data_IF_600083783508
#
_entry.id   IF_600083783508
#
_cell.length_a   1.000
_cell.length_b   1.000
_cell.length_c   1.000
_cell.angle_alpha   90.00
_cell.angle_beta   90.00
_cell.angle_gamma   90.00
#
_symmetry.space_group_name_H-M   'P 1'
#
loop_
_entity.id
_entity.type
_entity.pdbx_description
1 polymer ?
#
# COMPACT_ATOMS: atom_id res chain seq x y z
N UNK A 1 0.81 5.01 -15.55
CA UNK A 1 0.61 4.84 -14.94
C UNK A 1 0.10 3.94 -14.49
N UNK A 2 -0.48 4.29 -14.27
CA UNK A 2 -0.93 3.35 -13.77
C UNK A 2 -1.94 3.09 -13.51
N UNK A 3 -2.45 2.50 -13.97
CA UNK A 3 -3.21 1.66 -13.14
C UNK A 3 -3.57 0.71 -13.08
N UNK A 4 -3.01 -0.10 -11.99
CA UNK A 4 -3.36 -1.33 -12.08
C UNK A 4 -4.55 -2.18 -11.78
N UNK A 5 -5.42 -1.71 -11.59
CA UNK A 5 -7.17 -2.27 -11.84
C UNK A 5 -7.12 -2.20 -13.39
N UNK A 6 -7.22 -2.63 -14.21
CA UNK A 6 -7.39 -2.03 -15.46
C UNK A 6 -8.65 -2.83 -16.14
N UNK A 7 -9.20 -2.61 -16.03
CA UNK A 7 -10.41 -3.42 -16.05
C UNK A 7 -10.94 -4.08 -15.18
N UNK A 8 -11.15 -3.52 -14.68
CA UNK A 8 -12.08 -3.88 -13.86
C UNK A 8 -12.90 -4.87 -14.26
N UNK A 9 -12.29 -4.61 -14.18
CA UNK A 9 -13.29 -4.97 -14.12
C UNK A 9 -13.78 -5.48 -14.28
N UNK A 10 -13.74 -5.24 -14.20
CA UNK A 10 -14.46 -5.40 -13.91
C UNK A 10 -15.34 -6.37 -13.90
N UNK A 11 -14.85 -6.23 -13.71
CA UNK A 11 -15.55 -6.90 -12.95
C UNK A 11 -16.43 -7.37 -12.49
N UNK A 12 -16.41 -7.14 -12.80
CA UNK A 12 -17.21 -7.48 -12.88
C UNK A 12 -17.65 -8.00 -12.25
N UNK A 13 -17.73 -7.70 -12.18
CA UNK A 13 -18.30 -7.99 -12.04
C UNK A 13 -18.93 -8.82 -11.84
N UNK A 14 -18.67 -9.81 -11.35
CA UNK A 14 -18.62 -10.75 -10.77
C UNK A 14 -19.21 -10.87 -9.90
N UNK A 15 -19.14 -9.99 -9.64
CA UNK A 15 -19.41 -10.01 -8.66
C UNK A 15 -20.87 -9.91 -8.33
N UNK A 16 -21.63 -10.07 -9.05
CA UNK A 16 -22.29 -9.77 -8.57
C UNK A 16 -23.27 -11.16 -8.14
N UNK A 17 -23.11 -11.82 -8.32
CA UNK A 17 -23.26 -12.63 -8.05
C UNK A 17 -23.21 -13.00 -6.51
N UNK A 18 -22.73 -12.40 -5.98
CA UNK A 18 -22.58 -12.34 -4.80
C UNK A 18 -23.55 -12.05 -4.23
N UNK A 19 -23.99 -12.15 -4.04
CA UNK A 19 -24.89 -12.47 -3.45
C UNK A 19 -24.62 -11.39 -1.97
N UNK A 20 -25.61 -11.38 -1.80
CA UNK A 20 -25.46 -11.06 -0.66
C UNK A 20 -25.13 -10.71 0.11
N UNK A 21 -24.42 -10.85 0.60
CA UNK A 21 -24.25 -11.51 0.88
C UNK A 21 -22.40 -11.22 1.26
N UNK A 22 -21.95 -11.13 0.06
CA UNK A 22 -20.66 -10.98 -0.27
C UNK A 22 -19.79 -10.07 0.48
N UNK A 23 -19.33 -10.89 1.52
CA UNK A 23 -18.87 -10.01 2.60
C UNK A 23 -17.42 -9.17 2.52
N UNK A 24 -17.19 -8.37 2.46
CA UNK A 24 -16.26 -7.16 2.32
C UNK A 24 -14.71 -7.86 2.24
N UNK A 25 -14.59 -8.96 3.04
CA UNK A 25 -13.05 -9.23 2.85
C UNK A 25 -12.89 -10.27 1.55
N UNK A 26 -14.31 -10.62 1.43
CA UNK A 26 -14.16 -11.52 -0.22
C UNK A 26 -13.72 -10.60 -1.25
N UNK A 27 -14.22 -9.60 -1.23
CA UNK A 27 -14.27 -8.64 -2.24
C UNK A 27 -12.43 -7.85 -1.98
N UNK A 28 -12.18 -7.66 -0.86
CA UNK A 28 -10.95 -7.07 -0.58
C UNK A 28 -10.13 -8.29 -1.15
N UNK A 29 -10.28 -9.22 -1.39
CA UNK A 29 -8.96 -10.28 -1.38
C UNK A 29 -9.11 -10.36 -2.75
N UNK A 30 -9.85 -10.54 -3.73
CA UNK A 30 -10.17 -10.48 -4.79
C UNK A 30 -9.30 -9.10 -5.48
N UNK A 31 -9.66 -7.81 -4.75
CA UNK A 31 -8.60 -6.85 -5.11
C UNK A 31 -6.97 -6.87 -4.26
N UNK A 32 -6.89 -7.63 -3.56
CA UNK A 32 -5.83 -7.85 -2.96
C UNK A 32 -4.53 -8.68 -3.55
N UNK A 33 -5.22 -9.47 -4.44
CA UNK A 33 -4.93 -10.81 -5.42
C UNK A 33 -4.04 -9.87 -6.82
N UNK A 34 -4.98 -8.97 -7.05
CA UNK A 34 -4.92 -8.11 -8.37
C UNK A 34 -3.36 -7.26 -7.69
N UNK A 35 -3.67 -6.44 -6.75
CA UNK A 35 -2.48 -5.60 -6.04
C UNK A 35 -0.80 -6.69 -5.80
N UNK A 36 -1.56 -7.98 -5.52
CA UNK A 36 0.03 -8.41 -5.46
C UNK A 36 0.43 -9.07 -6.57
N UNK A 37 -0.21 -9.49 -7.82
CA UNK A 37 0.14 -9.39 -9.13
C UNK A 37 0.82 -8.15 -9.57
N UNK A 38 0.38 -7.05 -9.67
CA UNK A 38 1.05 -6.08 -10.10
C UNK A 38 2.09 -5.63 -9.53
N UNK A 39 2.25 -5.98 -7.86
CA UNK A 39 3.44 -5.56 -7.43
C UNK A 39 4.11 -6.85 -8.20
N UNK A 40 4.15 -7.66 -8.24
CA UNK A 40 5.26 -8.75 -9.08
C UNK A 40 5.55 -8.34 -10.36
N UNK A 41 4.99 -8.16 -10.93
CA UNK A 41 5.22 -7.73 -12.30
C UNK A 41 5.93 -6.07 -12.73
N UNK A 42 5.52 -5.14 -11.64
CA UNK A 42 6.41 -3.87 -11.36
C UNK A 42 8.13 -4.32 -11.18
N UNK A 43 7.74 -5.56 -10.00
CA UNK A 43 9.46 -5.39 -9.59
C UNK A 43 9.93 -6.54 -10.41
N UNK A 44 9.47 -7.44 -11.16
CA UNK A 44 10.24 -8.08 -12.51
C UNK A 44 10.57 -6.77 -13.44
N UNK A 45 10.07 -5.77 -13.64
CA UNK A 45 10.81 -4.66 -14.49
C UNK A 45 11.68 -3.82 -13.88
N UNK A 46 11.40 -3.49 -12.45
CA UNK A 46 12.65 -3.36 -12.05
C UNK A 46 13.83 -4.05 -12.20
N UNK A 47 13.95 -5.21 -12.00
CA UNK A 47 15.14 -6.13 -11.97
C UNK A 47 15.61 -6.69 -13.21
N UNK A 48 14.90 -6.04 -13.94
CA UNK A 48 15.30 -6.29 -15.78
C UNK A 48 15.89 -5.30 -15.74
N UNK A 49 15.70 -4.36 -14.88
CA UNK A 49 16.46 -2.94 -15.41
C UNK A 49 18.00 -2.77 -14.34
N UNK A 50 17.76 -3.90 -13.67
CA UNK A 50 19.42 -3.88 -12.85
C UNK A 50 19.08 -3.32 -11.24
N UNK A 51 17.96 -3.16 -10.62
CA UNK A 51 17.28 -3.09 -10.32
C UNK A 51 17.56 -3.91 -8.82
N UNK A 52 17.66 -3.93 -7.52
CA UNK A 52 17.36 -4.81 -5.86
C UNK A 52 16.00 -4.41 -5.70
N UNK A 53 14.77 -5.71 -5.61
CA UNK A 53 14.11 -5.51 -5.21
C UNK A 53 13.37 -5.78 -4.19
N UNK A 54 12.76 -5.43 -2.91
CA UNK A 54 11.95 -5.84 -2.18
C UNK A 54 10.49 -6.12 -2.40
N UNK A 55 9.70 -7.55 -2.08
CA UNK A 55 8.16 -7.16 -2.25
C UNK A 55 8.10 -7.68 -0.93
N UNK A 56 6.90 -6.86 -0.43
CA UNK A 56 6.55 -6.99 0.96
C UNK A 56 5.30 -7.74 1.19
N UNK A 57 4.41 -8.65 1.71
CA UNK A 57 2.99 -9.47 2.07
C UNK A 57 3.17 -8.87 3.12
N UNK A 58 2.31 -8.02 3.63
CA UNK A 58 1.53 -7.54 4.70
C UNK A 58 0.51 -8.65 4.80
N UNK A 59 0.03 -9.16 6.08
CA UNK A 59 -0.42 -9.37 6.48
C UNK A 59 -2.03 -8.50 7.26
N UNK A 60 -2.11 -7.49 7.20
CA UNK A 60 -2.92 -6.65 7.71
C UNK A 60 -2.56 -5.24 7.48
N UNK A 61 -3.35 -3.96 6.95
CA UNK A 61 -3.21 -2.73 6.88
C UNK A 61 -4.45 -2.15 7.24
N UNK A 62 -4.20 -1.12 7.37
CA UNK A 62 -5.65 0.19 8.12
C UNK A 62 -5.04 1.64 7.72
N UNK A 63 -5.70 2.55 7.80
CA UNK A 63 -5.56 3.85 7.81
C UNK A 63 -5.35 3.83 9.06
N UNK A 64 -4.39 4.74 10.27
CA UNK A 64 -4.84 5.07 11.86
C UNK A 64 -4.41 6.61 11.54
N UNK A 65 -5.45 7.04 12.97
CA UNK A 65 -4.80 8.48 13.57
C UNK A 65 -5.12 8.11 14.73
N UNK A 66 -3.79 8.49 15.44
CA UNK A 66 -4.36 8.69 16.97
C UNK A 66 -3.03 9.61 17.36
N UNK A 67 -2.78 9.59 19.05
CA UNK A 67 -1.90 10.33 19.19
C UNK A 67 -0.51 10.03 19.26
N UNK A 68 -0.11 8.70 18.98
CA UNK A 68 1.22 7.88 18.27
C UNK A 68 1.74 7.96 16.61
N UNK A 69 0.25 7.64 16.12
CA UNK A 69 0.92 7.31 14.58
C UNK A 69 -0.18 8.18 13.82
N UNK A 70 0.11 8.59 12.77
CA UNK A 70 -1.11 8.83 11.58
C UNK A 70 -0.69 8.77 10.96
N UNK A 71 -1.52 7.98 9.96
CA UNK A 71 -0.79 7.11 8.66
C UNK A 71 -1.67 5.79 8.07
N UNK A 72 -0.62 5.11 6.86
CA UNK A 72 -1.04 3.93 6.86
C UNK A 72 0.03 2.90 7.50
N UNK A 73 -0.75 2.10 8.17
CA UNK A 73 -0.26 1.17 9.17
C UNK A 73 0.18 -0.63 8.48
N UNK A 74 1.19 -1.06 8.47
CA UNK A 74 0.95 -2.30 7.79
C UNK A 74 1.81 -3.31 8.37
N UNK A 75 1.62 -4.60 8.73
CA UNK A 75 1.42 -5.65 9.85
C UNK A 75 2.75 -6.44 9.03
N UNK A 76 3.99 -6.90 8.95
CA UNK A 76 4.51 -7.13 7.86
C UNK A 76 5.08 -8.72 8.84
N UNK A 77 5.54 -9.59 8.14
CA UNK A 77 5.81 -11.36 8.69
C UNK A 77 7.42 -10.63 9.00
N UNK A 78 7.37 -11.07 10.47
CA UNK A 78 8.89 -10.91 10.53
C UNK A 78 10.32 -11.26 9.27
N UNK A 79 10.20 -12.13 9.02
CA UNK A 79 11.61 -12.41 7.88
C UNK A 79 11.42 -10.80 6.82
N UNK A 80 10.13 -10.45 6.64
CA UNK A 80 10.38 -9.06 6.07
C UNK A 80 10.44 -7.99 6.36
N UNK A 81 9.54 -7.95 7.96
CA UNK A 81 10.36 -6.48 8.45
C UNK A 81 11.51 -6.50 8.58
N UNK A 82 12.74 -7.72 9.24
CA UNK A 82 13.81 -7.77 9.16
C UNK A 82 14.93 -7.52 7.59
N UNK A 83 14.09 -7.55 6.56
CA UNK A 83 14.33 -7.53 5.27
C UNK A 83 14.34 -6.33 4.67
N UNK A 84 13.34 -5.61 5.34
CA UNK A 84 13.38 -3.84 5.47
C UNK A 84 13.70 -2.94 5.83
N UNK A 85 14.01 -3.66 7.16
CA UNK A 85 15.03 -2.74 8.74
C UNK A 85 16.48 -2.53 7.70
N UNK A 86 17.10 -3.73 7.36
CA UNK A 86 18.17 -3.58 6.69
C UNK A 86 18.17 -2.95 5.42
N UNK A 87 17.63 -2.94 4.24
CA UNK A 87 17.57 -1.75 3.49
C UNK A 87 17.39 -0.92 3.66
N UNK A 88 16.19 -0.70 4.75
CA UNK A 88 16.46 1.24 5.22
C UNK A 88 17.64 1.74 6.03
N UNK A 89 18.40 0.46 6.72
CA UNK A 89 19.40 1.65 7.62
C UNK A 89 20.84 1.82 6.16
N UNK A 90 20.88 0.94 4.93
CA UNK A 90 21.35 1.25 3.72
C UNK A 90 21.04 2.34 3.04
N UNK A 91 19.85 2.56 2.90
CA UNK A 91 19.22 3.51 2.02
C UNK A 91 18.37 4.34 2.50
N UNK A 92 18.83 5.29 1.84
CA UNK A 92 17.44 6.54 2.54
C UNK A 92 15.92 6.39 1.89
N UNK A 93 16.19 5.74 0.80
CA UNK A 93 15.09 5.63 -0.12
C UNK A 93 13.77 7.64 0.41
N UNK A 94 14.72 8.44 -0.52
CA UNK A 94 14.24 9.56 -1.09
C UNK A 94 13.33 10.23 -2.02
N UNK A 95 12.53 8.65 -2.66
CA UNK A 95 11.57 9.07 -3.71
C UNK A 95 11.05 8.04 -3.85
N UNK A 96 8.76 8.20 -3.59
CA UNK A 96 8.02 7.34 -3.88
C UNK A 96 6.96 7.29 -5.04
N UNK A 97 6.54 6.29 -5.14
CA UNK A 97 5.74 6.15 -6.37
C UNK A 97 4.27 5.74 -5.64
N UNK A 98 3.03 5.81 -5.84
CA UNK A 98 2.28 5.36 -5.50
C UNK A 98 1.23 5.12 -6.42
N UNK A 99 0.73 3.72 -6.78
CA UNK A 99 -0.62 2.84 -7.74
C UNK A 99 -1.64 2.75 -6.96
N UNK A 100 -2.69 3.33 -7.24
CA UNK A 100 -4.22 3.61 -6.38
C UNK A 100 -4.98 2.93 -7.45
N UNK A 101 -5.54 2.47 -6.84
CA UNK A 101 -7.26 1.93 -7.58
C UNK A 101 -8.25 1.70 -6.19
N UNK A 102 -9.48 1.76 -6.50
CA UNK A 102 -10.74 1.78 -5.70
C UNK A 102 -11.66 0.52 -6.18
N UNK A 103 -11.68 0.23 -5.38
CA UNK A 103 -12.83 -0.98 -5.88
C UNK A 103 -13.65 -1.68 -4.63
N UNK A 104 -15.17 -1.45 -4.96
CA UNK A 104 -16.09 -2.07 -4.01
C UNK A 104 -15.74 -1.22 -2.30
N UNK A 105 -15.44 -0.03 -2.28
CA UNK A 105 -15.35 0.41 -1.03
C UNK A 105 -14.56 0.49 -0.53
N UNK A 106 -13.28 -0.43 -1.14
CA UNK A 106 -12.23 -0.18 -0.61
C UNK A 106 -10.75 0.21 -1.88
N UNK A 107 -9.70 1.02 -0.99
CA UNK A 107 -8.99 1.85 -1.39
C UNK A 107 -7.54 1.08 -1.82
N UNK A 108 -7.17 0.33 -3.04
CA UNK A 108 -5.94 -0.16 -2.80
C UNK A 108 -4.64 0.29 -3.70
N UNK A 109 -3.60 0.37 -2.70
CA UNK A 109 -2.10 1.13 -3.18
C UNK A 109 -1.18 0.49 -2.76
N UNK A 110 -0.19 0.11 -4.08
CA UNK A 110 1.16 0.04 -4.11
C UNK A 110 1.87 1.24 -3.88
N UNK A 111 2.49 0.79 -2.84
CA UNK A 111 3.64 2.25 -2.54
C UNK A 111 5.02 1.27 -3.27
N UNK A 112 5.60 2.31 -3.79
CA UNK A 112 7.32 1.60 -4.19
C UNK A 112 8.20 2.71 -3.60
N UNK A 113 9.23 2.59 -2.62
CA UNK A 113 10.33 3.40 -1.41
C UNK A 113 11.27 2.71 -2.52
N UNK A 114 11.49 4.55 -2.89
CA UNK A 114 12.97 4.62 -4.26
C UNK A 114 13.58 5.09 -3.36
N UNK A 115 15.23 4.31 -4.19
CA UNK A 115 16.42 4.81 -3.75
C UNK A 115 17.03 4.81 -4.85
N UNK A 116 17.35 6.05 -5.64
CA UNK A 116 17.75 5.94 -6.94
C UNK A 116 19.03 5.66 -7.23
N UNK A 117 19.61 6.23 -5.69
CA UNK A 117 21.50 6.30 -5.92
C UNK A 117 21.52 4.73 -5.89
N UNK A 118 21.50 4.02 -4.76
CA UNK A 118 21.51 2.74 -5.09
C UNK A 118 20.85 1.45 -5.84
N UNK A 119 19.72 2.28 -6.36
CA UNK A 119 18.67 1.56 -7.25
C UNK A 119 18.12 -0.13 -6.64
N UNK A 120 17.53 0.83 -5.58
CA UNK A 120 17.04 -0.34 -4.60
C UNK A 120 15.37 0.24 -4.72
N UNK A 121 14.44 -0.89 -4.65
CA UNK A 121 12.99 -0.42 -4.41
C UNK A 121 12.61 -0.90 -3.67
N UNK A 122 11.60 -0.91 -2.48
CA UNK A 122 10.91 -1.56 -1.49
C UNK A 122 9.42 -1.56 -2.15
N UNK A 123 8.59 -2.80 -2.27
CA UNK A 123 7.50 -2.14 -2.73
C UNK A 123 6.07 -2.63 -1.30
N UNK A 124 5.61 -1.99 -0.84
CA UNK A 124 4.39 -2.23 -0.24
C UNK A 124 2.99 -1.93 -0.21
N UNK A 125 2.37 -3.21 -0.50
CA UNK A 125 0.79 -3.36 -1.45
C UNK A 125 -0.23 -2.87 0.33
N UNK A 126 -1.35 -1.73 -0.20
CA UNK A 126 -2.00 -2.34 1.22
C UNK A 126 -3.14 -1.80 0.74
N UNK A 127 -4.17 -2.08 1.66
CA UNK A 127 -5.76 -1.72 1.55
C UNK A 127 -6.31 -1.13 2.69
N UNK A 128 -7.46 -0.33 2.65
CA UNK A 128 -8.16 0.37 3.70
C UNK A 128 -9.73 0.70 3.16
N UNK A 129 -10.20 0.44 3.94
CA UNK A 129 -11.92 0.49 3.44
C UNK A 129 -12.08 1.76 3.79
N UNK A 130 -12.87 2.68 2.47
CA UNK A 130 -13.03 3.88 2.51
C UNK A 130 -13.77 4.41 3.56
N UNK A 131 -15.45 4.32 3.46
CA UNK A 131 -16.30 4.41 4.42
C UNK A 131 -15.81 4.79 5.69
N UNK A 132 -14.73 3.86 6.27
CA UNK A 132 -14.46 3.71 8.00
C UNK A 132 -13.59 4.50 8.05
N UNK A 133 -12.59 4.62 7.20
CA UNK A 133 -11.85 5.85 7.04
C UNK A 133 -11.55 7.30 7.04
N UNK A 134 -12.95 7.73 6.79
CA UNK A 134 -13.00 9.39 6.09
C UNK A 134 -12.37 9.90 7.15
N UNK A 135 -12.49 9.93 8.50
CA UNK A 135 -12.32 11.05 9.26
C UNK A 135 -11.05 10.58 9.54
N UNK A 136 -10.25 9.76 9.30
CA UNK A 136 -8.48 10.24 9.03
C UNK A 136 -8.12 10.35 7.88
N UNK A 137 -8.99 9.77 6.93
CA UNK A 137 -8.29 10.53 5.58
C UNK A 137 -8.48 11.81 5.63
N UNK A 138 -9.51 12.75 5.97
CA UNK A 138 -9.51 14.15 6.42
C UNK A 138 -8.40 14.91 7.26
N UNK A 139 -8.09 14.31 7.94
CA UNK A 139 -6.54 14.61 9.31
C UNK A 139 -5.67 14.64 8.52
N UNK A 140 -5.06 13.47 7.38
CA UNK A 140 -3.81 13.10 6.90
C UNK A 140 -4.18 14.92 5.85
N UNK A 141 -5.49 14.39 5.10
CA UNK A 141 -5.14 15.58 4.08
C UNK A 141 -4.85 17.39 4.74
N UNK A 142 -5.39 17.40 6.10
CA UNK A 142 -5.44 18.37 6.92
C UNK A 142 -3.84 18.70 7.38
N UNK A 143 -3.12 17.39 7.65
CA UNK A 143 -1.85 17.92 8.18
C UNK A 143 -0.82 17.77 7.27
N UNK A 144 -1.34 17.38 6.40
CA UNK A 144 -0.54 17.68 4.60
C UNK A 144 0.47 16.68 4.59
N UNK A 145 0.71 15.68 4.85
CA UNK A 145 1.36 14.27 4.90
C UNK A 145 0.94 12.94 5.62
N UNK A 146 1.53 12.33 4.98
CA UNK A 146 1.09 10.48 5.54
C UNK A 146 2.09 9.92 6.06
N UNK A 147 2.29 9.21 6.79
CA UNK A 147 3.12 8.42 7.10
C UNK A 147 3.11 6.73 7.06
N UNK A 148 4.06 6.28 6.17
CA UNK A 148 3.97 4.35 6.17
C UNK A 148 4.41 3.87 7.10
N UNK A 149 3.67 3.17 7.84
CA UNK A 149 4.45 2.51 8.91
C UNK A 149 4.67 0.99 8.61
N UNK A 150 5.50 0.35 8.78
CA UNK A 150 6.10 -1.23 8.52
C UNK A 150 6.15 -1.51 9.62
N UNK A 151 5.56 -2.57 10.35
CA UNK A 151 5.82 -2.83 11.68
C UNK A 151 5.41 -4.35 11.54
N UNK A 152 5.96 -5.19 12.95
CA UNK A 152 5.87 -6.28 12.95
C UNK A 152 5.25 -6.27 14.61
N UNK A 153 4.59 -7.82 15.12
CA UNK A 153 3.95 -7.51 15.81
C UNK A 153 4.25 -7.53 17.11
N UNK A 154 5.70 -6.92 17.45
CA UNK A 154 6.01 -6.28 18.67
C UNK A 154 6.43 -4.39 18.63
N UNK A 155 5.68 -4.24 17.53
CA UNK A 155 5.21 -2.91 17.61
C UNK A 155 6.70 -2.08 17.12
N UNK A 156 7.47 -2.79 17.10
CA UNK A 156 8.92 -2.22 16.05
C UNK A 156 8.56 -1.93 14.49
N UNK A 157 8.75 -0.70 14.17
CA UNK A 157 8.16 0.03 13.14
C UNK A 157 9.17 0.67 12.10
N UNK A 158 9.51 0.37 10.70
CA UNK A 158 10.15 1.36 10.08
C UNK A 158 8.99 2.19 9.60
N UNK A 159 9.40 3.83 9.61
CA UNK A 159 8.64 4.45 9.06
C UNK A 159 9.22 5.33 7.88
N UNK A 160 7.86 5.15 7.52
CA UNK A 160 8.23 6.48 5.93
C UNK A 160 7.46 7.75 6.30
N UNK A 161 8.17 9.24 5.23
CA UNK A 161 7.40 10.29 5.84
C UNK A 161 7.04 10.95 4.46
N UNK A 162 6.10 11.20 4.07
CA UNK A 162 5.79 11.85 2.70
C UNK A 162 5.09 12.60 3.06
N UNK A 163 5.35 14.16 1.44
CA UNK A 163 5.07 15.19 2.22
C UNK A 163 3.72 15.63 1.84
N UNK A 164 3.55 14.34 0.61
CA UNK A 164 2.52 14.79 -0.68
C UNK A 164 1.50 13.26 -0.04
N UNK A 165 0.15 13.48 0.97
CA UNK A 165 -0.85 12.33 1.03
C UNK A 165 -2.10 11.72 0.07
N UNK A 166 -2.13 13.13 -0.85
CA UNK A 166 -2.79 12.75 -1.99
C UNK A 166 -2.82 11.30 -2.85
N UNK A 167 -1.43 11.04 -3.08
CA UNK A 167 -1.64 9.72 -4.12
C UNK A 167 -2.20 8.83 -3.06
N UNK A 168 -1.66 8.41 -2.07
CA UNK A 168 -2.19 7.49 -0.90
C UNK A 168 -3.89 7.59 -0.90
N UNK A 169 -4.80 8.44 -0.85
CA UNK A 169 -5.63 8.65 -0.75
C UNK A 169 -6.95 9.04 -1.98
N UNK A 170 -8.40 8.17 -1.61
CA UNK A 170 -9.01 8.66 -2.73
C UNK A 170 -9.34 9.98 -2.56
N UNK A 171 -9.73 9.95 -4.14
CA UNK A 171 -10.14 11.22 -4.77
C UNK A 171 -11.06 12.16 -4.06
N UNK A 172 -10.94 13.41 -3.81
CA UNK A 172 -12.07 13.94 -2.91
C UNK A 172 -13.29 14.10 -3.58
N UNK A 173 -14.44 14.25 -2.70
CA UNK A 173 -15.62 14.06 -3.71
C UNK A 173 -16.43 15.10 -4.43
#
# INVERSE_FOLDING_TARGET
MGTFFRDETTSVGMSDRSPSGTPTNVQAQAGWTDVIDDMESTAASYRDSGWETLELHPGDSVLVDSDRRTGLDVLLPGPEFEALEALADDSPFESVEVFRAERGGIVYVLVAELDPETETVAFVPAYYDRASSNETIEAIRDAGEIRLFCRRLDDDAVAFVHDDPEPFLPEPP
#
